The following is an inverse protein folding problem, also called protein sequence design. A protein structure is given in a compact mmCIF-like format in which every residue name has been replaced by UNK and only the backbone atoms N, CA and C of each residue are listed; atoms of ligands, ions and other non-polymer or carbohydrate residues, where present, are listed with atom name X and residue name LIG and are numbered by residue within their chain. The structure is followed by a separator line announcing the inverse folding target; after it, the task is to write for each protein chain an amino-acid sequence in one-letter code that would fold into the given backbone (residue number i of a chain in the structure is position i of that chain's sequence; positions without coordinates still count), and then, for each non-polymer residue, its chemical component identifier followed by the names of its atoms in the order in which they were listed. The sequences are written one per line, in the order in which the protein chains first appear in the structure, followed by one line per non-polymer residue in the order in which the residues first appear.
data_IF_865517362916
#
_entry.id   IF_865517362916
#
_cell.length_a   1.000
_cell.length_b   1.000
_cell.length_c   1.000
_cell.angle_alpha   90.00
_cell.angle_beta   90.00
_cell.angle_gamma   90.00
#
_symmetry.space_group_name_H-M   'P 1'
#
loop_
_entity.id
_entity.type
_entity.pdbx_description
1 polymer ?
#
# COMPACT_ATOMS: atom_id res chain seq x y z
N UNK A 1 -18.29 -8.14 -15.40
CA UNK A 1 -18.71 -9.47 -14.87
C UNK A 1 -18.22 -8.42 -13.06
N UNK A 2 -18.78 -9.15 -12.00
CA UNK A 2 -18.57 -8.48 -11.12
C UNK A 2 -17.54 -9.24 -9.91
N UNK A 3 -16.66 -8.49 -9.72
CA UNK A 3 -15.36 -9.18 -9.38
C UNK A 3 -15.73 -10.44 -7.40
N UNK A 4 -15.62 -11.25 -7.73
CA UNK A 4 -15.78 -12.18 -6.76
C UNK A 4 -14.60 -12.94 -5.80
N UNK A 5 -13.36 -11.93 -5.58
CA UNK A 5 -12.50 -11.87 -4.53
C UNK A 5 -12.14 -10.61 -4.37
N UNK A 6 -12.08 -9.90 -3.01
CA UNK A 6 -12.20 -9.31 -2.49
C UNK A 6 -11.03 -9.28 -1.46
N UNK A 7 -10.15 -8.27 -1.27
CA UNK A 7 -9.22 -8.18 0.20
C UNK A 7 -9.29 -7.96 1.40
N UNK A 8 -9.63 -8.47 2.15
CA UNK A 8 -10.19 -8.22 4.00
C UNK A 8 -8.88 -7.39 4.34
N UNK A 9 -8.90 -5.98 5.12
CA UNK A 9 -7.93 -6.21 6.15
C UNK A 9 -8.02 -5.66 7.39
N UNK A 10 -7.76 -6.24 7.88
CA UNK A 10 -8.05 -6.42 9.55
C UNK A 10 -7.09 -4.74 10.06
N UNK A 11 -8.65 -4.31 10.99
CA UNK A 11 -7.89 -2.92 11.33
C UNK A 11 -8.71 -2.92 12.98
N UNK A 12 -7.76 -2.27 13.88
CA UNK A 12 -8.21 -2.26 15.76
C UNK A 12 -9.90 -1.42 15.07
N UNK A 13 -9.51 -0.61 14.66
CA UNK A 13 -11.47 0.19 14.44
C UNK A 13 -10.86 1.60 13.62
N UNK A 14 -9.98 1.63 12.92
CA UNK A 14 -9.92 2.69 11.70
C UNK A 14 -9.54 2.35 10.52
N UNK A 15 -10.68 1.46 10.40
CA UNK A 15 -10.77 0.78 8.75
C UNK A 15 -11.21 1.97 8.05
N UNK A 16 -12.22 3.17 8.66
CA UNK A 16 -12.75 4.20 7.50
C UNK A 16 -11.98 5.16 7.41
N UNK A 17 -11.00 5.88 8.59
CA UNK A 17 -10.24 6.06 8.01
C UNK A 17 -8.94 6.27 7.78
N UNK A 18 -8.62 4.95 7.81
CA UNK A 18 -7.64 4.46 6.37
C UNK A 18 -8.28 4.14 4.72
N UNK A 19 -9.59 3.85 4.82
CA UNK A 19 -10.00 3.72 3.39
C UNK A 19 -10.12 4.93 2.73
N UNK A 20 -10.16 6.32 3.88
CA UNK A 20 -10.46 7.30 3.17
C UNK A 20 -9.40 7.85 2.34
N UNK A 21 -8.11 7.33 3.67
CA UNK A 21 -6.65 7.95 2.94
C UNK A 21 -6.27 7.34 2.02
N UNK A 22 -6.50 6.15 1.81
CA UNK A 22 -5.86 5.73 0.62
C UNK A 22 -6.95 6.12 -0.76
N UNK A 23 -8.15 6.21 -0.57
CA UNK A 23 -8.98 7.33 -1.48
C UNK A 23 -8.03 8.73 -1.46
N UNK A 24 -7.90 9.56 -1.01
CA UNK A 24 -7.31 10.88 -1.06
C UNK A 24 -6.09 10.30 -1.96
N UNK A 25 -5.63 9.26 -1.08
CA UNK A 25 -3.97 9.59 -1.91
C UNK A 25 -3.53 8.47 -3.49
N UNK A 26 -4.23 7.77 -3.53
CA UNK A 26 -4.05 6.96 -4.75
C UNK A 26 -5.24 7.33 -6.33
N UNK A 27 -5.12 7.18 -7.32
CA UNK A 27 -5.62 7.18 -8.22
C UNK A 27 -6.61 6.03 -8.25
N UNK A 28 -8.08 6.04 -9.09
CA UNK A 28 -8.95 5.00 -8.75
C UNK A 28 -9.31 4.29 -7.60
N UNK A 29 -9.44 5.01 -6.35
CA UNK A 29 -9.40 4.52 -5.17
C UNK A 29 -10.49 5.22 -4.64
N UNK A 30 -11.50 4.58 -3.83
CA UNK A 30 -12.60 5.24 -3.54
C UNK A 30 -13.21 4.58 -2.29
N UNK A 31 -13.92 5.31 -1.41
CA UNK A 31 -14.76 4.29 -0.50
C UNK A 31 -16.35 3.96 -0.74
N UNK A 32 -16.73 3.43 -0.96
CA UNK A 32 -17.87 2.48 -1.63
C UNK A 32 -19.03 2.18 -0.95
N UNK A 33 -18.65 1.86 -0.19
CA UNK A 33 -20.01 1.57 1.28
C UNK A 33 -19.46 1.54 2.93
N UNK A 34 -20.15 1.80 3.85
CA UNK A 34 -20.11 1.96 5.37
C UNK A 34 -20.97 1.31 6.03
N UNK A 35 -20.06 0.11 6.80
CA UNK A 35 -21.51 -1.08 7.28
C UNK A 35 -21.67 -0.91 8.60
N UNK A 36 -22.30 -0.60 9.48
CA UNK A 36 -22.76 -0.34 10.97
C UNK A 36 -23.02 -2.07 11.67
N UNK A 37 -22.12 -2.19 12.49
CA UNK A 37 -22.53 -3.38 13.40
C UNK A 37 -24.04 -3.61 13.17
N UNK A 38 -24.83 -5.27 12.89
CA UNK A 38 -25.81 -5.12 13.34
C UNK A 38 -26.40 -5.73 15.19
N UNK A 39 -25.52 -5.73 15.86
CA UNK A 39 -24.78 -6.56 16.82
C UNK A 39 -23.55 -6.17 17.25
N UNK A 40 -23.79 -6.76 18.71
CA UNK A 40 -22.13 -6.52 19.80
C UNK A 40 -21.46 -7.68 19.08
N UNK A 41 -20.14 -7.64 19.35
CA UNK A 41 -19.26 -8.78 18.43
C UNK A 41 -18.17 -8.36 19.61
N UNK A 42 -16.90 -9.01 19.28
CA UNK A 42 -15.69 -9.58 19.93
C UNK A 42 -14.65 -7.85 19.84
N UNK A 43 -14.68 -7.08 18.79
CA UNK A 43 -14.06 -5.83 18.71
C UNK A 43 -14.77 -4.61 18.59
N UNK A 44 -16.47 -4.43 19.13
CA UNK A 44 -17.13 -3.62 19.52
C UNK A 44 -18.80 -3.86 19.81
N UNK A 45 -19.54 -2.95 19.75
CA UNK A 45 -20.83 -2.67 19.80
C UNK A 45 -21.59 -2.38 18.33
N UNK A 46 -23.07 -2.94 18.63
CA UNK A 46 -24.07 -2.79 17.51
C UNK A 46 -23.83 -1.00 17.16
N UNK A 47 -23.65 -0.59 16.04
CA UNK A 47 -23.82 0.67 15.58
C UNK A 47 -22.89 1.19 15.46
N UNK A 48 -21.80 0.67 15.80
CA UNK A 48 -20.32 0.85 15.46
C UNK A 48 -20.27 0.28 14.31
N UNK A 49 -18.87 1.50 13.09
CA UNK A 49 -18.71 0.85 11.86
C UNK A 49 -18.17 -0.47 11.80
N UNK A 50 -18.41 -1.61 11.25
CA UNK A 50 -18.21 -2.86 10.88
C UNK A 50 -17.03 -2.87 9.91
N UNK A 51 -17.52 -2.60 8.82
CA UNK A 51 -16.64 -2.95 7.58
C UNK A 51 -16.91 -2.08 6.83
N UNK A 52 -15.94 -1.40 6.11
CA UNK A 52 -15.84 -0.34 4.65
C UNK A 52 -15.18 -0.48 3.66
N UNK A 53 -16.38 -0.83 2.41
CA UNK A 53 -15.86 -1.15 1.33
C UNK A 53 -15.06 -0.11 0.44
N UNK A 54 -14.03 -0.41 0.14
CA UNK A 54 -13.24 0.47 -0.86
C UNK A 54 -12.28 0.07 -1.62
N UNK A 55 -11.58 0.60 -2.54
CA UNK A 55 -10.88 0.13 -3.62
C UNK A 55 -9.69 0.89 -3.39
N UNK A 56 -8.69 -0.05 -3.71
CA UNK A 56 -6.80 0.61 -4.06
C UNK A 56 -6.40 0.22 -5.34
N UNK A 57 -6.33 1.35 -6.06
CA UNK A 57 -5.97 1.54 -7.38
C UNK A 57 -6.33 0.45 -8.17
N UNK A 58 -7.96 0.27 -8.07
CA UNK A 58 -8.82 -0.54 -8.58
C UNK A 58 -8.88 -2.06 -8.19
N UNK A 59 -8.29 -2.48 -7.17
CA UNK A 59 -8.52 -3.75 -6.45
C UNK A 59 -9.91 -3.56 -5.30
N UNK A 60 -11.20 -4.42 -5.49
CA UNK A 60 -11.97 -4.50 -4.32
C UNK A 60 -11.54 -5.10 -2.85
N UNK A 61 -11.61 -3.95 -1.88
CA UNK A 61 -10.99 -4.42 -0.37
C UNK A 61 -12.11 -4.26 0.36
N UNK A 62 -12.12 -4.40 1.51
CA UNK A 62 -13.13 -4.82 2.96
C UNK A 62 -11.98 -4.27 4.17
N UNK A 63 -12.37 -3.65 4.32
CA UNK A 63 -11.83 -2.74 6.12
C UNK A 63 -12.81 -3.43 6.86
N UNK A 64 -12.26 -4.41 7.69
CA UNK A 64 -12.45 -4.92 9.24
C UNK A 64 -12.23 -4.70 10.11
N UNK A 65 -13.36 -3.72 11.11
CA UNK A 65 -12.91 -3.43 12.33
C UNK A 65 -13.62 -4.62 13.15
N UNK A 66 -11.67 -5.14 13.29
CA UNK A 66 -12.23 -6.47 14.28
C UNK A 66 -11.63 -6.47 15.82
N UNK A 67 -11.19 -5.55 15.90
CA UNK A 67 -10.39 -5.24 17.37
C UNK A 67 -8.85 -4.96 17.42
N UNK A 68 -8.26 -5.34 18.35
CA UNK A 68 -6.83 -5.04 18.70
C UNK A 68 -5.94 -6.23 18.60
N UNK A 69 -6.77 -7.50 18.38
CA UNK A 69 -6.12 -9.33 18.25
C UNK A 69 -4.91 -9.24 17.24
N UNK A 70 -5.36 -8.96 16.37
CA UNK A 70 -4.09 -8.82 15.07
C UNK A 70 -3.61 -8.04 14.35
N UNK A 71 -2.69 -7.71 14.08
CA UNK A 71 -1.65 -6.64 13.57
C UNK A 71 -0.87 -7.27 12.46
N UNK A 72 -0.93 -6.18 11.17
CA UNK A 72 -0.49 -6.05 10.09
C UNK A 72 1.02 -6.43 10.01
N UNK A 73 1.39 -7.20 9.10
CA UNK A 73 3.25 -7.53 9.03
C UNK A 73 3.59 -7.53 7.42
N UNK A 74 4.76 -7.43 7.23
CA UNK A 74 5.58 -7.30 5.94
C UNK A 74 5.00 -8.48 5.20
N UNK A 75 4.66 -9.63 5.84
CA UNK A 75 3.83 -10.65 4.89
C UNK A 75 2.93 -10.97 3.87
N UNK A 76 2.17 -9.06 3.73
CA UNK A 76 1.55 -8.41 3.17
C UNK A 76 1.59 -7.41 3.27
N UNK A 77 1.53 -6.90 1.04
CA UNK A 77 1.71 -5.52 0.76
C UNK A 77 1.12 -5.23 -0.21
N UNK A 78 0.86 -3.72 -0.49
CA UNK A 78 0.28 -3.19 -1.99
C UNK A 78 1.73 -2.82 -2.70
N UNK A 79 1.49 -3.46 -3.93
CA UNK A 79 2.76 -2.81 -4.94
C UNK A 79 2.06 -1.81 -5.85
N UNK A 80 2.24 -0.77 -5.85
CA UNK A 80 1.94 0.42 -6.29
C UNK A 80 3.27 0.76 -7.69
N UNK A 81 2.33 0.37 -8.80
CA UNK A 81 3.60 1.08 -9.97
C UNK A 81 3.02 2.61 -10.09
N UNK A 82 4.86 3.05 -10.29
CA UNK A 82 4.86 4.58 -10.63
C UNK A 82 5.62 4.26 -11.83
N UNK A 83 5.15 5.69 -12.96
CA UNK A 83 5.56 6.27 -14.01
C UNK A 83 6.60 7.11 -13.83
N UNK A 84 6.86 7.85 -12.62
CA UNK A 84 8.14 9.11 -12.54
C UNK A 84 8.34 9.22 -10.97
N UNK A 85 9.59 9.85 -10.71
CA UNK A 85 10.07 10.01 -9.60
C UNK A 85 8.78 10.97 -8.99
N UNK A 86 8.29 11.86 -10.03
CA UNK A 86 7.21 12.70 -8.66
C UNK A 86 6.02 12.30 -8.06
N UNK A 87 5.61 10.93 -9.52
CA UNK A 87 4.60 10.39 -8.48
C UNK A 87 4.95 9.63 -7.57
N UNK A 88 6.21 8.98 -7.31
CA UNK A 88 7.23 8.18 -6.51
C UNK A 88 7.06 9.06 -5.16
N UNK A 89 7.61 10.10 -5.19
CA UNK A 89 7.60 10.68 -3.92
C UNK A 89 6.55 11.45 -3.41
N UNK A 90 5.51 10.98 -4.46
CA UNK A 90 3.96 12.14 -3.97
C UNK A 90 3.50 10.49 -3.18
N UNK A 91 3.49 9.76 -3.21
CA UNK A 91 3.40 8.38 -2.21
C UNK A 91 3.29 8.09 -1.89
N UNK A 92 5.06 7.91 -1.88
CA UNK A 92 5.81 7.72 -1.01
C UNK A 92 5.57 9.10 0.86
N UNK A 93 5.64 9.93 0.60
CA UNK A 93 5.56 11.26 1.01
C UNK A 93 4.00 11.55 2.00
N UNK A 94 3.33 10.90 1.36
CA UNK A 94 1.90 10.93 1.80
C UNK A 94 1.70 9.37 2.61
N UNK A 95 2.55 8.53 2.45
CA UNK A 95 2.10 7.08 3.72
C UNK A 95 2.88 7.57 4.75
N UNK A 96 4.12 7.80 4.71
CA UNK A 96 5.43 8.07 5.32
C UNK A 96 4.56 9.84 6.04
N UNK A 97 4.62 10.60 5.62
CA UNK A 97 4.15 11.64 6.54
C UNK A 97 2.45 11.44 7.17
N UNK A 98 2.08 10.62 6.91
CA UNK A 98 0.69 10.47 7.33
C UNK A 98 0.74 9.16 8.74
N UNK A 99 1.90 9.48 9.75
CA UNK A 99 2.19 8.73 10.53
C UNK A 99 2.55 7.58 10.26
N UNK A 100 2.93 7.48 9.29
CA UNK A 100 4.13 6.10 8.75
C UNK A 100 5.06 5.97 8.74
N UNK A 101 5.83 5.11 8.30
CA UNK A 101 7.81 5.00 8.39
C UNK A 101 8.46 4.55 6.69
N UNK A 102 9.63 4.86 6.76
CA UNK A 102 10.16 4.67 5.74
C UNK A 102 10.59 2.95 6.43
N UNK A 103 10.70 2.25 5.04
CA UNK A 103 11.77 0.93 5.20
C UNK A 103 12.83 0.87 4.06
N UNK A 104 12.87 -0.45 3.62
CA UNK A 104 13.79 -0.45 2.64
C UNK A 104 13.30 -0.66 1.16
N UNK A 105 14.15 -0.51 0.48
CA UNK A 105 13.94 -1.04 -1.12
C UNK A 105 12.62 -0.92 -1.65
N UNK A 106 12.26 0.70 -1.41
CA UNK A 106 10.97 1.18 -1.74
C UNK A 106 9.73 0.47 -0.63
N UNK A 107 9.90 -0.21 -0.24
CA UNK A 107 8.85 -0.50 1.08
C UNK A 107 8.88 0.46 1.92
N UNK A 108 7.48 0.64 2.59
CA UNK A 108 7.05 2.25 3.48
C UNK A 108 6.37 1.59 4.35
N UNK A 109 5.75 1.61 5.18
CA UNK A 109 4.21 1.26 6.01
C UNK A 109 3.69 2.48 6.43
N UNK A 110 2.03 2.25 6.52
CA UNK A 110 0.83 3.38 6.69
C UNK A 110 0.96 3.18 8.01
N UNK A 111 0.32 4.36 8.68
CA UNK A 111 0.12 4.49 10.07
C UNK A 111 -0.70 3.45 10.77
N UNK A 112 -1.23 2.35 9.87
CA UNK A 112 -2.24 1.30 10.49
C UNK A 112 -1.27 -0.12 10.36
N UNK A 113 0.42 0.36 9.87
CA UNK A 113 1.03 -1.07 9.74
C UNK A 113 1.15 -1.85 8.89
N UNK A 114 0.33 -1.34 7.73
CA UNK A 114 0.25 -1.73 6.62
C UNK A 114 1.33 -1.43 5.48
N UNK A 115 2.10 -2.57 5.29
CA UNK A 115 2.77 -2.29 3.85
C UNK A 115 2.55 -2.19 2.98
N UNK A 116 3.41 -1.17 2.35
CA UNK A 116 3.33 -0.33 0.96
C UNK A 116 4.78 -0.68 0.17
N UNK A 117 4.49 -0.96 -1.58
CA UNK A 117 6.12 -1.07 -1.68
C UNK A 117 5.42 0.06 -2.85
N UNK A 118 6.58 1.27 -2.68
CA UNK A 118 6.09 1.75 -4.10
C UNK A 118 7.23 1.78 -4.94
N UNK A 119 6.50 1.26 -6.16
CA UNK A 119 7.57 0.83 -7.22
C UNK A 119 7.62 1.28 -8.84
N UNK A 120 8.75 1.97 -8.73
CA UNK A 120 8.72 2.69 -9.93
C UNK A 120 9.09 1.77 -11.27
N UNK A 121 8.26 2.02 -12.02
CA UNK A 121 8.05 0.95 -13.33
C UNK A 121 9.81 0.57 -14.17
N UNK A 122 10.60 2.14 -13.88
CA UNK A 122 12.21 1.96 -14.48
C UNK A 122 12.64 0.80 -13.14
N UNK A 123 12.41 0.26 -12.05
CA UNK A 123 12.63 -0.54 -11.51
C UNK A 123 12.17 -1.98 -11.69
N UNK A 124 11.08 -2.39 -12.42
CA UNK A 124 10.92 -3.50 -12.48
C UNK A 124 11.08 -4.10 -13.88
N UNK A 125 10.99 -2.51 -14.79
CA UNK A 125 11.60 -2.92 -16.46
C UNK A 125 12.84 -3.20 -16.38
N UNK A 126 13.92 -2.58 -15.37
CA UNK A 126 15.44 -2.82 -15.12
C UNK A 126 15.60 -4.13 -14.80
N UNK A 127 14.82 -4.49 -13.89
CA UNK A 127 14.91 -5.95 -12.87
C UNK A 127 14.39 -6.92 -13.89
N UNK A 128 13.61 -6.96 -15.14
CA UNK A 128 12.65 -7.87 -16.26
C UNK A 128 13.72 -7.94 -17.25
N UNK A 129 14.51 -6.90 -17.37
CA UNK A 129 15.75 -7.16 -18.78
C UNK A 129 16.34 -8.40 -18.48
N UNK A 130 16.59 -8.97 -16.91
CA UNK A 130 17.80 -9.76 -17.05
C UNK A 130 19.29 -9.15 -17.06
N UNK A 131 20.05 -10.56 -16.94
CA UNK A 131 21.35 -10.55 -17.12
C UNK A 131 22.46 -9.02 -15.64
N UNK A 132 23.36 -8.83 -16.72
CA UNK A 132 24.34 -7.37 -15.62
C UNK A 132 23.33 -6.41 -15.38
N UNK A 133 22.24 -5.80 -16.58
CA UNK A 133 21.24 -4.69 -16.74
C UNK A 133 20.53 -4.81 -14.77
N UNK A 134 19.57 -6.40 -14.69
CA UNK A 134 19.12 -6.36 -13.89
C UNK A 134 19.61 -6.82 -12.23
N UNK A 135 21.28 -7.02 -12.76
CA UNK A 135 22.31 -7.62 -11.31
C UNK A 135 22.10 -6.05 -11.06
N UNK A 136 22.98 -5.09 -11.86
CA UNK A 136 23.31 -3.46 -11.43
C UNK A 136 22.01 -3.14 -10.77
N UNK A 137 20.76 -3.17 -11.26
CA UNK A 137 19.76 -2.39 -10.82
C UNK A 137 19.45 -3.09 -9.21
N UNK A 138 19.35 -4.35 -9.69
CA UNK A 138 18.70 -4.70 -8.00
C UNK A 138 19.72 -4.12 -6.97
N UNK A 139 21.57 -4.64 -7.13
CA UNK A 139 22.50 -4.23 -6.20
C UNK A 139 22.21 -2.64 -5.99
N UNK A 140 22.20 -1.63 -7.11
CA UNK A 140 21.52 0.01 -6.35
C UNK A 140 20.05 0.25 -5.52
N UNK A 141 19.11 -1.04 -5.72
CA UNK A 141 17.86 -0.66 -4.97
C UNK A 141 18.16 -0.92 -3.61
N UNK A 142 19.11 -2.37 -3.38
CA UNK A 142 19.31 -2.67 -2.05
C UNK A 142 19.83 -1.63 -1.21
N UNK A 143 20.32 -0.92 -1.87
CA UNK A 143 21.19 0.63 -0.81
C UNK A 143 20.21 1.80 -0.60
N UNK A 144 18.86 1.27 -1.03
CA UNK A 144 17.90 2.37 -1.20
C UNK A 144 16.65 2.41 -0.17
N UNK A 145 15.83 3.53 0.40
CA UNK A 145 14.77 3.45 0.91
C UNK A 145 13.35 3.70 0.01
N UNK A 146 13.65 4.72 -0.33
CA UNK A 146 12.29 5.72 -1.27
C UNK A 146 13.20 5.18 -2.69
N UNK A 147 12.61 4.74 -3.50
CA UNK A 147 13.46 4.16 -5.21
C UNK A 147 14.47 5.46 -5.90
N UNK A 148 14.96 5.70 -5.99
CA UNK A 148 15.54 6.75 -6.89
C UNK A 148 15.59 6.41 -7.96
N UNK A 149 14.86 7.26 -9.26
CA UNK A 149 14.49 6.07 -10.53
C UNK A 149 15.78 7.09 -11.40
N UNK A 150 16.47 7.84 -11.27
CA UNK A 150 18.05 8.62 -11.75
C UNK A 150 19.42 7.38 -11.23
N UNK A 151 18.93 6.87 -10.40
CA UNK A 151 20.55 5.39 -9.55
C UNK A 151 19.52 4.62 -10.48
N UNK A 152 18.51 4.45 -10.47
CA UNK A 152 17.96 2.83 -11.02
C UNK A 152 18.90 3.25 -12.89
N UNK A 153 17.96 4.55 -13.06
CA UNK A 153 18.25 4.58 -14.47
C UNK A 153 19.81 4.51 -14.99
N UNK A 154 20.69 4.68 -14.29
CA UNK A 154 22.11 5.18 -14.28
C UNK A 154 22.90 3.84 -14.31
N UNK A 155 22.25 2.59 -12.94
CA UNK A 155 23.11 1.66 -12.38
C UNK A 155 22.53 1.11 -13.54
N UNK A 156 21.16 0.43 -14.62
CA UNK A 156 20.93 -0.07 -15.82
C UNK A 156 21.75 -0.09 -16.95
N UNK A 157 22.66 1.44 -16.84
CA UNK A 157 23.06 1.99 -18.37
C UNK A 157 24.62 0.60 -17.53
N UNK A 158 25.01 0.68 -16.91
CA UNK A 158 26.92 0.26 -16.20
C UNK A 158 27.47 1.43 -16.00
#
# INVERSE_FOLDING_TARGET
MKPKNTICLWFEKDAYDAARFYAATFPDSKVTAVHEAPGDYPGGKKGDVLTVEFTVVGIPCLGLNGGPMFKHTEAFSFQIATDSQEETDRYWNAIVGNGGAESECGWCKDRWGLSWQITPRALTDALAAGGDEAKRAFAAMMTMRKIDVAVIEAARRG
#
